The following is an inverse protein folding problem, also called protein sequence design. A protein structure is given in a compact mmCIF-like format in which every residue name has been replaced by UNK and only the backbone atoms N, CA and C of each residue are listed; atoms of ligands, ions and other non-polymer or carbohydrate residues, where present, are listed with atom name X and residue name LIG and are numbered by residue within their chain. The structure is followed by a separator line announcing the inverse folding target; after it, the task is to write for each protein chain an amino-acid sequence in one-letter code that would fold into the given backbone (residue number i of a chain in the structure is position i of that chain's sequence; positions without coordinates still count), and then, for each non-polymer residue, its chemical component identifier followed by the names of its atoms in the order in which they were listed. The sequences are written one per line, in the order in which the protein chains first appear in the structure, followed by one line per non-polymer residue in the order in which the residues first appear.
data_IF_103506167548
#
_entry.id   IF_103506167548
#
_cell.length_a   1.000
_cell.length_b   1.000
_cell.length_c   1.000
_cell.angle_alpha   90.00
_cell.angle_beta   90.00
_cell.angle_gamma   90.00
#
_symmetry.space_group_name_H-M   'P 1'
#
loop_
_entity.id
_entity.type
_entity.pdbx_description
1 polymer ?
#
# COMPACT_ATOMS: atom_id res chain seq x y z
N UNK A 1 21.43 4.88 -11.26
CA UNK A 1 20.32 6.07 -10.52
C UNK A 1 19.82 5.45 -10.15
N UNK A 2 19.27 6.02 -8.61
CA UNK A 2 17.76 5.60 -7.63
C UNK A 2 17.02 6.12 -8.54
N UNK A 3 15.72 5.46 -8.31
CA UNK A 3 14.34 5.95 -8.95
C UNK A 3 14.12 7.55 -8.40
N UNK A 4 14.43 7.63 -6.65
CA UNK A 4 14.46 9.19 -5.91
C UNK A 4 15.44 9.74 -7.11
N UNK A 5 16.52 9.78 -7.23
CA UNK A 5 17.31 10.38 -7.82
C UNK A 5 16.95 11.06 -9.64
N UNK A 6 15.95 10.06 -10.34
CA UNK A 6 15.39 10.71 -11.39
C UNK A 6 14.20 11.24 -10.95
N UNK A 7 13.34 11.19 -10.18
CA UNK A 7 12.18 12.29 -10.14
C UNK A 7 12.29 12.88 -9.50
N UNK A 8 13.45 13.62 -8.83
CA UNK A 8 13.78 14.74 -8.12
C UNK A 8 13.04 14.53 -6.70
N UNK A 9 12.43 13.32 -5.82
CA UNK A 9 11.55 13.25 -4.79
C UNK A 9 12.40 14.28 -3.56
N UNK A 10 11.37 14.84 -2.91
CA UNK A 10 11.60 15.83 -1.81
C UNK A 10 11.67 14.15 -0.88
N UNK A 11 12.49 14.57 0.33
CA UNK A 11 12.22 13.46 1.20
C UNK A 11 10.29 13.28 2.37
N UNK A 12 9.75 14.07 1.92
CA UNK A 12 8.51 14.59 2.24
C UNK A 12 7.79 13.53 1.32
N UNK A 13 8.13 13.71 -0.25
CA UNK A 13 7.43 12.84 -0.92
C UNK A 13 7.87 11.62 -1.45
N UNK A 14 8.89 11.14 -1.00
CA UNK A 14 9.31 10.13 -0.64
C UNK A 14 8.97 8.91 0.20
N UNK A 15 8.48 10.05 1.67
CA UNK A 15 7.72 8.81 2.42
C UNK A 15 6.04 9.08 2.36
N UNK A 16 5.65 10.02 1.76
CA UNK A 16 3.65 9.91 1.28
C UNK A 16 4.40 8.61 0.00
N UNK A 17 4.98 8.57 -1.25
CA UNK A 17 5.05 7.36 -2.07
C UNK A 17 5.14 6.29 -1.30
N UNK A 18 5.73 5.89 -0.06
CA UNK A 18 5.77 4.83 0.76
C UNK A 18 4.78 4.28 1.32
N UNK A 19 4.32 5.35 1.84
CA UNK A 19 3.25 5.75 2.84
C UNK A 19 1.58 4.74 1.59
N UNK A 20 1.50 5.92 0.73
CA UNK A 20 0.92 5.25 -0.48
C UNK A 20 0.80 4.01 -0.87
N UNK A 21 2.11 3.71 -1.07
CA UNK A 21 2.18 2.40 -1.49
C UNK A 21 2.04 0.67 -0.73
N UNK A 22 2.59 1.28 0.62
CA UNK A 22 1.84 0.52 1.85
C UNK A 22 0.67 0.28 1.73
N UNK A 23 -0.75 1.37 1.47
CA UNK A 23 -2.08 1.26 1.91
C UNK A 23 -2.60 0.62 0.60
N UNK A 24 -3.12 0.01 1.58
CA UNK A 24 -4.14 -1.47 0.54
C UNK A 24 -4.97 -1.16 -0.27
N UNK A 25 -5.69 0.41 -0.72
CA UNK A 25 -6.32 0.51 -1.07
C UNK A 25 -6.26 2.12 -1.69
N UNK A 26 -4.90 2.38 -2.26
CA UNK A 26 -4.43 3.28 -2.71
C UNK A 26 -3.72 2.68 -3.93
N UNK A 27 -4.58 3.17 -5.50
CA UNK A 27 -4.42 2.20 -6.74
C UNK A 27 -2.80 3.25 -6.99
N UNK A 28 -2.18 2.12 -7.96
CA UNK A 28 -0.68 2.74 -8.75
C UNK A 28 -1.01 3.93 -9.37
N UNK A 29 -2.23 4.02 -10.08
CA UNK A 29 -2.65 4.91 -10.71
C UNK A 29 -2.80 6.74 -10.11
N UNK A 30 -3.14 6.27 -8.76
CA UNK A 30 -3.00 7.31 -7.93
C UNK A 30 -1.71 8.06 -7.50
N UNK A 31 -1.07 7.34 -7.53
CA UNK A 31 0.45 7.25 -7.49
C UNK A 31 1.28 8.04 -8.68
N UNK A 32 0.99 7.43 -9.96
CA UNK A 32 1.06 8.11 -11.02
C UNK A 32 0.74 9.17 -11.52
N UNK A 33 -1.02 9.77 -10.93
CA UNK A 33 -1.08 10.82 -10.83
C UNK A 33 -0.63 12.12 -9.91
N UNK A 34 0.20 11.74 -8.96
CA UNK A 34 0.26 12.93 -8.18
C UNK A 34 1.85 12.12 -8.02
N UNK A 35 2.65 11.82 -9.12
CA UNK A 35 3.98 12.02 -8.21
C UNK A 35 4.79 11.51 -10.04
N UNK A 36 3.87 11.26 -11.08
CA UNK A 36 4.57 10.62 -12.51
C UNK A 36 5.38 9.45 -12.12
N UNK A 37 4.98 8.47 -11.11
CA UNK A 37 5.56 7.40 -10.67
C UNK A 37 4.89 5.73 -11.52
N UNK A 38 5.32 5.60 -12.68
CA UNK A 38 4.60 4.49 -12.99
C UNK A 38 4.35 3.26 -12.49
N UNK A 39 3.50 2.47 -11.84
CA UNK A 39 3.94 1.24 -11.42
C UNK A 39 5.35 0.51 -11.16
N UNK A 40 5.67 -0.11 -12.16
CA UNK A 40 7.01 -0.33 -12.37
C UNK A 40 8.11 0.19 -11.62
N UNK A 41 7.84 1.47 -11.69
CA UNK A 41 8.54 2.41 -11.19
C UNK A 41 8.61 2.24 -9.69
N UNK A 42 7.08 2.59 -9.18
CA UNK A 42 6.87 2.10 -7.64
C UNK A 42 7.17 1.22 -7.13
N UNK A 43 7.18 -0.25 -8.14
CA UNK A 43 8.14 -1.80 -7.66
C UNK A 43 9.82 -1.54 -7.06
N UNK A 44 10.13 -0.87 -8.23
CA UNK A 44 11.93 -0.56 -7.94
C UNK A 44 12.25 -0.04 -7.24
N UNK A 45 11.47 1.32 -6.88
CA UNK A 45 11.94 2.52 -5.57
C UNK A 45 11.67 1.69 -4.38
N UNK A 46 10.11 0.94 -4.36
CA UNK A 46 10.15 0.22 -2.72
C UNK A 46 10.95 -0.84 -2.86
N UNK A 47 11.78 -1.37 -3.99
CA UNK A 47 12.93 -2.27 -3.26
C UNK A 47 14.14 -1.33 -3.16
N UNK A 48 14.46 -0.69 -3.44
CA UNK A 48 15.68 0.63 -3.03
C UNK A 48 15.21 1.17 -1.67
N UNK A 49 13.97 1.01 -1.60
CA UNK A 49 13.57 1.56 -0.40
C UNK A 49 14.02 0.66 1.37
N UNK A 50 13.54 -0.71 0.88
CA UNK A 50 13.00 -1.59 2.15
C UNK A 50 14.15 -2.80 2.24
N UNK A 51 14.40 -3.18 3.19
CA UNK A 51 14.59 -4.82 3.55
C UNK A 51 14.30 -5.72 2.16
N UNK A 52 14.99 -6.81 1.56
CA UNK A 52 14.62 -7.80 0.52
C UNK A 52 13.81 -8.56 1.38
N UNK A 53 13.72 -8.73 2.48
CA UNK A 53 13.05 -10.23 3.11
C UNK A 53 11.12 -9.04 3.45
N UNK A 54 11.07 -7.67 3.57
CA UNK A 54 10.21 -7.08 3.96
C UNK A 54 9.66 -6.63 2.50
N UNK A 55 10.40 -6.30 1.34
CA UNK A 55 10.02 -5.99 -0.44
C UNK A 55 9.08 -7.78 -0.75
N UNK A 56 9.70 -8.73 -0.44
CA UNK A 56 8.68 -9.86 -0.82
C UNK A 56 7.86 -9.93 0.04
N UNK A 57 7.67 -9.79 1.17
CA UNK A 57 6.09 -9.73 2.12
C UNK A 57 5.35 -8.78 0.94
N UNK A 58 5.78 -7.40 1.31
CA UNK A 58 5.01 -6.49 0.50
C UNK A 58 4.30 -7.07 -1.32
N UNK A 59 5.39 -7.45 -1.95
CA UNK A 59 5.18 -7.96 -2.88
C UNK A 59 4.21 -8.87 -3.26
N UNK A 60 4.03 -10.00 -2.10
CA UNK A 60 3.17 -10.76 -2.36
C UNK A 60 1.87 -10.30 -1.95
N UNK A 61 1.38 -9.35 -1.10
CA UNK A 61 0.31 -8.84 -1.02
C UNK A 61 -0.27 -7.72 -1.57
N UNK A 62 0.42 -7.35 -2.54
CA UNK A 62 0.56 -6.62 -4.21
C UNK A 62 -0.09 -7.20 -4.74
N UNK A 63 1.02 -8.31 -5.46
CA UNK A 63 0.55 -8.84 -6.40
C UNK A 63 -0.86 -9.82 -6.41
N UNK A 64 -1.21 -10.15 -5.04
CA UNK A 64 -2.60 -10.92 -5.08
C UNK A 64 -4.05 -10.27 -5.29
N UNK A 65 -3.86 -8.89 -5.48
CA UNK A 65 -5.01 -7.83 -5.18
C UNK A 65 -5.43 -7.63 -6.99
N UNK A 66 -6.76 -8.74 -7.33
CA UNK A 66 -7.34 -7.97 -8.62
C UNK A 66 -8.34 -7.00 -8.55
N UNK A 67 -8.53 -5.85 -7.00
CA UNK A 67 -9.44 -4.88 -6.88
C UNK A 67 -8.25 -3.39 -7.17
N UNK A 68 -7.01 -3.71 -7.04
CA UNK A 68 -6.08 -2.54 -7.27
C UNK A 68 -5.80 -1.98 -8.65
N UNK A 69 -6.25 -2.32 -9.46
CA UNK A 69 -7.02 -1.18 -10.76
C UNK A 69 -8.10 -0.97 -10.02
N UNK A 70 -8.74 0.72 -10.44
CA UNK A 70 -9.88 1.34 -10.23
C UNK A 70 -10.95 0.72 -11.07
N UNK A 71 -10.60 0.45 -12.13
CA UNK A 71 -11.49 0.00 -12.91
C UNK A 71 -12.28 -1.65 -12.47
N UNK A 72 -11.68 -2.25 -11.54
CA UNK A 72 -12.30 -3.54 -10.99
C UNK A 72 -13.23 -3.50 -9.42
N UNK A 73 -13.13 -1.87 -9.13
CA UNK A 73 -13.38 -1.38 -7.70
C UNK A 73 -14.82 -1.26 -8.03
N UNK A 74 -15.61 -2.14 -7.12
CA UNK A 74 -17.30 -1.47 -7.06
C UNK A 74 -17.36 -0.03 -7.30
N UNK A 75 -18.29 0.81 -7.15
CA UNK A 75 -18.23 2.05 -6.73
C UNK A 75 -19.38 2.08 -5.72
N UNK A 76 -20.33 1.11 -5.06
CA UNK A 76 -21.05 0.61 -4.46
C UNK A 76 -20.04 0.13 -2.89
N UNK A 77 -18.60 0.08 -2.92
CA UNK A 77 -18.10 -0.28 -1.80
C UNK A 77 -17.06 1.35 -1.45
N UNK A 78 -17.89 1.74 -0.63
CA UNK A 78 -18.28 2.90 0.35
C UNK A 78 -17.48 2.64 1.88
N UNK A 79 -17.22 1.02 2.33
CA UNK A 79 -16.95 1.03 3.47
C UNK A 79 -15.72 0.98 3.87
N UNK A 80 -15.24 1.82 4.84
CA UNK A 80 -13.73 1.51 4.91
C UNK A 80 -13.16 0.73 6.25
N UNK A 81 -14.43 -0.34 6.54
CA UNK A 81 -14.09 -0.85 7.49
C UNK A 81 -15.10 -2.05 7.10
N UNK A 82 -14.37 -3.59 7.69
CA UNK A 82 -15.19 -4.66 7.14
C UNK A 82 -15.75 -5.11 8.66
N UNK A 83 -17.22 -5.37 8.43
CA UNK A 83 -18.56 -5.46 9.41
C UNK A 83 -17.88 -6.62 10.81
N UNK A 84 -16.87 -7.39 10.07
CA UNK A 84 -16.14 -8.34 10.84
C UNK A 84 -14.71 -7.53 12.08
N UNK A 85 -14.83 -6.46 11.89
CA UNK A 85 -13.32 -6.10 12.21
C UNK A 85 -13.62 -5.47 13.64
N UNK A 86 -13.08 -5.78 14.51
CA UNK A 86 -13.15 -5.29 15.76
C UNK A 86 -12.08 -4.45 15.71
N UNK A 87 -12.33 -3.58 16.64
CA UNK A 87 -11.85 -2.37 16.92
C UNK A 87 -10.42 -2.81 18.05
N UNK A 88 -9.32 -2.89 17.93
CA UNK A 88 -8.36 -2.91 19.03
C UNK A 88 -8.70 -2.44 20.05
N UNK A 89 -8.80 -3.20 20.89
CA UNK A 89 -9.42 -2.73 22.46
C UNK A 89 -8.27 -2.39 23.26
N UNK A 90 -6.65 -3.19 23.01
CA UNK A 90 -5.77 -3.32 23.70
C UNK A 90 -5.87 -4.33 24.88
N UNK A 91 -6.94 -4.11 25.23
CA UNK A 91 -7.56 -5.18 26.52
C UNK A 91 -7.66 -7.10 26.16
N UNK A 92 -6.31 -7.13 27.16
CA UNK A 92 -6.27 -8.73 27.19
C UNK A 92 -7.39 -9.76 27.47
N UNK A 93 -8.49 -10.08 26.66
CA UNK A 93 -10.12 -10.54 27.00
C UNK A 93 -9.56 -12.12 27.08
N UNK A 94 -9.60 -12.48 27.99
CA UNK A 94 -9.93 -13.96 28.34
C UNK A 94 -10.42 -14.27 27.42
N UNK A 95 -10.16 -15.85 27.18
CA UNK A 95 -11.04 -16.53 26.39
C UNK A 95 -12.32 -17.17 27.02
N UNK A 96 -13.76 -16.93 26.25
CA UNK A 96 -14.87 -17.48 27.55
C UNK A 96 -15.31 -18.51 27.27
N UNK A 97 -14.99 -19.18 28.41
CA UNK A 97 -15.23 -20.84 28.65
C UNK A 97 -16.91 -20.67 27.99
N UNK A 98 -17.24 -21.68 27.59
CA UNK A 98 -18.53 -22.76 27.02
C UNK A 98 -18.95 -23.29 28.30
#
# INVERSE_FOLDING_TARGET
MSIAEKFELDERQQDRVIAMAWEDRTPFEAIEYQFGLTEKEVIKFMQEQMHPCNWRKWRARVQGRKTKHAKLRDMEISRFKSAAQRQITGNRISKKKY
#
